data_IF_440556327203
#
_entry.id   IF_440556327203
#
_cell.length_a   1.000
_cell.length_b   1.000
_cell.length_c   1.000
_cell.angle_alpha   90.00
_cell.angle_beta   90.00
_cell.angle_gamma   90.00
#
_symmetry.space_group_name_H-M   'P 1'
#
loop_
_entity.id
_entity.type
_entity.pdbx_description
1 polymer ?
#
# COMPACT_ATOMS: atom_id res chain seq x y z
N UNK A 1 4.57 0.28 -21.79
CA UNK A 1 3.40 -0.72 -20.79
C UNK A 1 3.95 -0.46 -19.49
N UNK A 2 5.54 -0.88 -19.51
CA UNK A 2 5.49 -0.69 -17.79
C UNK A 2 5.52 0.86 -17.36
N UNK A 3 4.93 1.59 -17.80
CA UNK A 3 4.72 3.13 -17.26
C UNK A 3 3.19 2.66 -16.35
N UNK A 4 2.78 2.64 -17.06
CA UNK A 4 1.27 2.02 -16.46
C UNK A 4 1.07 1.29 -14.80
N UNK A 5 2.00 0.28 -14.70
CA UNK A 5 1.99 -0.28 -13.88
C UNK A 5 2.42 0.69 -12.51
N UNK A 6 4.02 1.37 -13.71
CA UNK A 6 4.18 2.22 -12.14
C UNK A 6 3.69 3.33 -11.86
N UNK A 7 2.76 4.00 -12.74
CA UNK A 7 1.75 4.72 -12.14
C UNK A 7 0.47 4.45 -11.89
N UNK A 8 0.15 3.61 -11.74
CA UNK A 8 -1.03 2.60 -11.03
C UNK A 8 -0.61 2.41 -9.39
N UNK A 9 1.05 1.80 -9.14
CA UNK A 9 1.39 1.14 -7.90
C UNK A 9 1.88 2.95 -7.36
N UNK A 10 2.33 3.89 -7.94
CA UNK A 10 2.40 5.38 -7.35
C UNK A 10 0.97 5.72 -6.67
N UNK A 11 -0.40 5.65 -7.67
CA UNK A 11 -1.36 6.51 -7.27
C UNK A 11 -1.54 5.25 -5.78
N UNK A 12 -1.55 4.35 -6.35
CA UNK A 12 -2.12 3.05 -4.90
C UNK A 12 -1.09 3.35 -3.79
N UNK A 13 0.07 3.48 -3.63
CA UNK A 13 0.36 3.67 -2.34
C UNK A 13 0.34 5.49 -1.83
N UNK A 14 0.13 6.24 -2.68
CA UNK A 14 0.05 7.55 -2.70
C UNK A 14 -1.55 7.91 -1.96
N UNK A 15 -2.48 7.10 -2.19
CA UNK A 15 -3.69 6.49 -1.66
C UNK A 15 -3.70 5.63 -0.28
N UNK A 16 -2.82 4.67 -0.06
CA UNK A 16 -2.59 3.76 0.96
C UNK A 16 -3.80 3.10 0.68
N UNK A 17 -4.21 2.47 -0.44
CA UNK A 17 -4.98 1.43 -1.41
C UNK A 17 -3.81 0.18 -0.60
N UNK A 18 -4.91 -0.63 -0.18
CA UNK A 18 -4.32 -2.15 -0.76
C UNK A 18 -4.57 -2.29 -2.05
N UNK A 19 -3.72 -3.71 -2.28
CA UNK A 19 -4.05 -3.93 -3.90
C UNK A 19 -5.24 -4.81 -3.69
N UNK A 20 -6.25 -5.16 -2.54
CA UNK A 20 -7.55 -5.64 -3.08
C UNK A 20 -8.06 -4.88 -3.38
N UNK A 21 -8.23 -3.19 -2.94
CA UNK A 21 -8.75 -2.27 -2.86
C UNK A 21 -8.34 -1.93 -4.31
N UNK A 22 -7.57 -1.78 -5.45
CA UNK A 22 -7.25 -1.54 -6.69
C UNK A 22 -7.71 -2.59 -7.45
N UNK A 23 -7.56 -4.27 -7.09
CA UNK A 23 -7.84 -5.03 -8.09
C UNK A 23 -9.50 -5.00 -8.23
N UNK A 24 -10.47 -5.13 -7.10
CA UNK A 24 -11.80 -4.97 -7.17
C UNK A 24 -12.28 -3.89 -7.77
N UNK A 25 -11.95 -2.96 -8.10
CA UNK A 25 -12.61 -2.10 -9.46
C UNK A 25 -12.15 -2.53 -10.59
N UNK A 26 -10.97 -2.87 -11.04
CA UNK A 26 -10.49 -3.46 -12.10
C UNK A 26 -11.12 -4.55 -12.59
N UNK A 27 -12.05 -4.92 -11.58
CA UNK A 27 -12.57 -6.34 -12.11
C UNK A 27 -11.78 -7.69 -12.26
N UNK A 28 -10.40 -7.97 -11.15
CA UNK A 28 -9.62 -8.61 -10.93
C UNK A 28 -9.26 -9.25 -9.82
N UNK A 29 -8.46 -10.46 -9.64
CA UNK A 29 -8.49 -10.73 -8.30
C UNK A 29 -7.20 -10.19 -7.40
N UNK A 30 -6.66 -9.98 -6.64
CA UNK A 30 -5.68 -9.61 -5.90
C UNK A 30 -4.66 -10.23 -6.54
N UNK A 31 -4.35 -11.80 -6.04
CA UNK A 31 -2.94 -12.62 -6.85
C UNK A 31 -3.02 -12.04 -8.09
N UNK A 32 -3.85 -12.08 -9.05
CA UNK A 32 -3.69 -11.50 -10.32
C UNK A 32 -2.99 -10.35 -10.91
N UNK A 33 -3.50 -9.10 -9.65
CA UNK A 33 -2.89 -7.76 -9.66
C UNK A 33 -1.24 -7.83 -9.16
N UNK A 34 -1.55 -8.39 -7.93
CA UNK A 34 0.16 -8.60 -7.88
C UNK A 34 0.93 -9.29 -9.09
N UNK A 35 0.55 -10.51 -9.31
CA UNK A 35 1.49 -10.78 -10.79
C UNK A 35 1.45 -10.26 -11.84
N UNK A 36 0.59 -9.04 -12.16
CA UNK A 36 0.67 -7.95 -13.14
C UNK A 36 1.20 -6.93 -12.77
N UNK A 37 1.28 -6.39 -11.72
CA UNK A 37 2.38 -5.64 -10.99
C UNK A 37 3.54 -5.98 -10.81
N UNK A 38 4.01 -7.16 -10.73
CA UNK A 38 5.15 -7.59 -9.83
C UNK A 38 5.36 -8.36 -11.75
N UNK A 39 5.14 -7.40 -12.56
CA UNK A 39 5.48 -8.25 -13.74
C UNK A 39 5.84 -9.31 -14.04
N UNK A 40 4.92 -10.63 -13.36
CA UNK A 40 5.07 -12.02 -13.25
C UNK A 40 3.85 -12.82 -14.23
N UNK A 41 2.86 -11.69 -14.78
CA UNK A 41 1.98 -11.99 -15.76
C UNK A 41 1.89 -10.90 -16.96
N UNK A 42 1.67 -11.30 -18.11
CA UNK A 42 1.40 -10.32 -18.90
C UNK A 42 0.12 -9.67 -19.16
N UNK A 43 -0.15 -8.44 -19.16
CA UNK A 43 -1.02 -7.34 -19.15
C UNK A 43 -2.05 -7.46 -20.42
N UNK A 44 -2.58 -7.88 -20.32
CA UNK A 44 -3.94 -7.86 -21.72
C UNK A 44 -4.10 -5.97 -22.16
N UNK A 45 -4.59 -6.17 -23.34
CA UNK A 45 -4.88 -4.13 -24.05
C UNK A 45 -6.13 -4.15 -22.33
N UNK A 46 -6.76 -4.54 -22.86
CA UNK A 46 -8.36 -4.68 -21.83
C UNK A 46 -7.92 -3.89 -20.13
N UNK A 47 -7.04 -4.86 -19.78
CA UNK A 47 -7.04 -4.69 -18.37
C UNK A 47 -6.03 -3.27 -18.12
N UNK A 48 -4.90 -3.30 -19.00
CA UNK A 48 -4.18 -1.76 -19.35
C UNK A 48 -5.11 -0.93 -19.51
N UNK A 49 -6.28 -0.47 -20.29
CA UNK A 49 -6.78 0.84 -20.39
C UNK A 49 -7.75 0.85 -19.24
N UNK A 50 -7.93 -0.14 -18.52
CA UNK A 50 -9.03 0.19 -17.32
C UNK A 50 -8.03 0.30 -15.96
N UNK A 51 -6.83 -0.32 -15.97
CA UNK A 51 -5.71 0.61 -15.14
C UNK A 51 -5.30 2.29 -15.27
N UNK A 52 -5.46 2.45 -16.68
CA UNK A 52 -5.03 3.70 -17.28
C UNK A 52 -6.54 4.63 -16.61
N UNK A 53 -7.30 4.19 -17.05
CA UNK A 53 -8.53 5.05 -16.78
C UNK A 53 -8.97 5.03 -14.83
N UNK A 54 -8.83 4.12 -13.97
CA UNK A 54 -8.58 4.06 -13.10
C UNK A 54 -7.27 5.09 -12.16
N UNK A 55 -6.41 5.04 -13.06
CA UNK A 55 -5.22 6.16 -12.30
C UNK A 55 -5.76 7.36 -12.85
N UNK A 56 -6.69 7.39 -13.83
CA UNK A 56 -6.98 9.22 -14.00
C UNK A 56 -7.67 9.46 -13.05
N UNK A 57 -9.36 8.36 -13.03
CA UNK A 57 -10.20 8.64 -12.43
C UNK A 57 -9.64 9.68 -10.92
N UNK A 58 -8.79 8.42 -10.14
CA UNK A 58 -8.26 8.89 -8.90
C UNK A 58 -7.27 10.20 -8.89
N UNK A 59 -6.65 10.68 -9.80
CA UNK A 59 -6.12 11.75 -9.98
C UNK A 59 -7.18 13.10 -9.87
N UNK A 60 -8.50 12.85 -10.67
CA UNK A 60 -9.47 13.82 -10.49
C UNK A 60 -10.08 13.96 -9.04
N UNK A 61 -10.40 12.30 -8.53
CA UNK A 61 -11.28 13.09 -6.95
C UNK A 61 -10.44 13.15 -6.01
N UNK A 62 -8.76 13.67 -6.23
CA UNK A 62 -7.95 14.11 -5.15
C UNK A 62 -7.74 15.47 -5.49
N UNK A 63 -8.42 16.45 -5.17
CA UNK A 63 -7.54 17.52 -4.34
C UNK A 63 -7.36 17.03 -2.68
N UNK A 64 -5.82 16.60 -2.82
CA UNK A 64 -5.58 15.98 -1.20
C UNK A 64 -5.80 17.46 -0.45
N UNK A 65 -6.70 16.42 0.31
CA UNK A 65 -7.53 16.76 2.15
C UNK A 65 -5.90 16.84 2.80
N UNK A 66 -5.33 17.91 3.15
CA UNK A 66 -3.90 18.30 3.78
C UNK A 66 -3.81 17.28 4.66
N UNK A 67 -4.96 16.99 5.41
CA UNK A 67 -4.93 16.52 6.88
C UNK A 67 -4.01 14.59 6.50
N UNK A 68 -4.53 14.31 5.17
CA UNK A 68 -4.22 12.88 4.61
C UNK A 68 -2.37 12.90 4.72
N UNK A 69 -2.55 13.45 3.72
CA UNK A 69 -0.66 13.60 3.88
C UNK A 69 0.41 13.83 5.10
N UNK A 70 -0.49 14.87 5.93
CA UNK A 70 0.02 14.76 7.11
C UNK A 70 -0.22 13.53 8.12
N UNK A 71 -1.05 12.68 8.26
CA UNK A 71 -1.76 11.61 8.51
C UNK A 71 -0.45 10.60 8.63
N UNK A 72 -0.18 10.94 6.84
CA UNK A 72 0.75 9.85 6.52
C UNK A 72 2.48 9.94 6.82
N UNK A 73 2.95 11.28 6.42
CA UNK A 73 4.04 11.52 7.03
C UNK A 73 4.34 11.41 8.16
N UNK A 74 3.26 11.78 9.46
CA UNK A 74 3.17 10.93 10.83
C UNK A 74 3.34 9.59 11.12
N UNK A 75 2.69 8.70 9.81
CA UNK A 75 3.23 7.38 10.17
C UNK A 75 4.55 7.03 9.79
N UNK A 76 4.52 7.15 9.03
CA UNK A 76 5.82 6.88 8.19
C UNK A 76 7.20 7.45 9.80
N UNK A 77 7.01 8.86 9.74
CA UNK A 77 7.69 8.71 11.48
C UNK A 77 7.65 7.88 12.35
N UNK A 78 6.53 7.69 13.20
CA UNK A 78 6.45 6.75 14.15
C UNK A 78 6.87 5.27 13.64
N UNK A 79 6.83 4.61 12.32
CA UNK A 79 7.74 3.51 11.97
C UNK A 79 8.85 3.73 12.01
N UNK A 80 9.91 4.53 11.63
CA UNK A 80 10.82 5.20 11.46
C UNK A 80 11.54 4.78 13.21
N UNK A 81 10.58 6.03 13.64
CA UNK A 81 11.22 5.89 15.44
C UNK A 81 10.99 4.69 15.87
N UNK A 82 10.27 3.82 15.72
CA UNK A 82 10.20 2.23 16.19
C UNK A 82 11.28 1.25 15.82
N UNK A 83 11.70 1.47 14.69
CA UNK A 83 12.99 0.73 14.06
C UNK A 83 14.09 1.15 14.54
N UNK A 84 14.36 2.66 14.79
CA UNK A 84 15.28 3.27 15.76
C UNK A 84 15.44 2.79 16.90
N UNK A 85 13.98 2.53 17.91
CA UNK A 85 14.34 2.12 19.28
C UNK A 85 14.23 0.93 19.66
N UNK A 86 14.10 -0.03 18.50
CA UNK A 86 14.05 -1.87 18.42
C UNK A 86 15.30 -1.84 18.33
N UNK A 87 16.11 -0.88 17.43
CA UNK A 87 17.88 -1.37 17.10
C UNK A 87 18.68 -0.57 18.55
N UNK A 88 17.76 0.15 18.94
CA UNK A 88 18.26 0.66 20.30
C UNK A 88 18.48 -0.23 21.62
N UNK A 89 17.22 -0.87 21.34
CA UNK A 89 17.16 -2.23 22.37
C UNK A 89 18.28 -3.19 21.94
N UNK A 90 18.13 -3.11 21.15
CA UNK A 90 19.11 -4.31 20.86
C UNK A 90 20.16 -4.54 21.15
N UNK A 91 20.95 -3.02 20.47
CA UNK A 91 22.20 -2.76 21.14
C UNK A 91 22.49 -3.06 22.45
N UNK A 92 21.76 -2.75 23.06
CA UNK A 92 21.13 -3.11 24.83
C UNK A 92 21.15 -4.47 25.22
N UNK A 93 21.26 -5.64 24.12
CA UNK A 93 20.66 -6.77 24.77
C UNK A 93 19.33 -6.98 25.01
N UNK A 94 18.80 -5.78 25.14
CA UNK A 94 17.17 -6.05 25.42
C UNK A 94 16.29 -6.31 23.76
N UNK A 95 16.28 -7.59 24.18
CA UNK A 95 14.92 -8.11 22.87
C UNK A 95 13.69 -7.50 23.11
N UNK A 96 13.67 -6.83 22.17
CA UNK A 96 11.79 -5.89 22.23
C UNK A 96 10.94 -7.35 22.08
N UNK A 97 10.36 -8.00 23.47
CA UNK A 97 9.55 -8.17 24.17
C UNK A 97 8.02 -8.58 22.73
N UNK A 98 8.00 -9.48 22.02
CA UNK A 98 7.01 -9.23 21.11
C UNK A 98 5.57 -9.66 22.02
N UNK A 99 4.89 -8.36 21.97
CA UNK A 99 3.64 -8.36 22.87
C UNK A 99 2.72 -9.00 22.02
N UNK A 100 2.62 -9.50 22.77
CA UNK A 100 1.44 -11.69 22.30
C UNK A 100 -0.26 -10.53 22.78
N UNK A 101 -0.30 -10.11 21.39
CA UNK A 101 -1.63 -9.46 21.60
C UNK A 101 -2.69 -10.46 21.77
N UNK A 102 -3.35 -10.30 23.24
CA UNK A 102 -4.27 -11.24 23.67
C UNK A 102 -5.70 -11.07 22.89
N UNK A 103 -5.82 -12.59 21.97
CA UNK A 103 -7.33 -12.32 21.33
C UNK A 103 -8.31 -12.82 22.14
N UNK A 104 -8.83 -11.19 22.68
CA UNK A 104 -9.74 -10.95 23.19
C UNK A 104 -11.60 -12.01 22.49
N UNK A 105 -11.92 -13.05 22.91
CA UNK A 105 -12.28 -13.80 22.30
C UNK A 105 -14.19 -13.43 23.07
N UNK A 106 -15.23 -12.18 22.13
CA UNK A 106 -16.18 -12.03 22.42
C UNK A 106 -16.85 -12.76 22.46
N UNK A 107 -17.68 -13.21 23.74
CA UNK A 107 -18.93 -14.48 23.60
C UNK A 107 -20.34 -13.62 23.15
#
# INVERSE_FOLDING_TARGET
MSKILDDIEDVRLRLGLTQLAVARPLGITQPHYSKVVGRAAALPDDLAQRMAQWTKDQAFETPAKSGDREMLELTRSIERQSKRLATLLAAQGRAPTKRRVARTRSR
#
